data_IF_297907971210
#
_entry.id   IF_297907971210
#
_cell.length_a   1.000
_cell.length_b   1.000
_cell.length_c   1.000
_cell.angle_alpha   90.00
_cell.angle_beta   90.00
_cell.angle_gamma   90.00
#
_symmetry.space_group_name_H-M   'P 1'
#
loop_
_entity.id
_entity.type
_entity.pdbx_description
1 polymer ?
#
# COMPACT_ATOMS: atom_id res chain seq x y z
N UNK A 1 9.50 -6.43 5.57
CA UNK A 1 9.78 -5.66 4.62
C UNK A 1 9.35 -5.79 3.22
N UNK A 2 8.11 -5.38 2.87
CA UNK A 2 7.85 -5.51 1.54
C UNK A 2 8.82 -4.88 -0.02
N UNK A 3 9.18 -5.52 -0.82
CA UNK A 3 9.39 -4.81 -2.19
C UNK A 3 8.76 -5.53 -3.51
N UNK A 4 8.48 -4.42 -4.43
CA UNK A 4 8.07 -4.91 -5.44
C UNK A 4 9.25 -4.89 -6.67
N UNK A 5 9.71 -5.65 -7.44
CA UNK A 5 11.00 -5.62 -7.95
C UNK A 5 10.28 -6.56 -9.27
N UNK A 6 9.80 -7.11 -9.35
CA UNK A 6 9.40 -7.93 -10.62
C UNK A 6 9.26 -7.28 -11.95
N UNK A 7 10.15 -7.87 -13.49
CA UNK A 7 9.97 -6.91 -14.18
C UNK A 7 8.80 -6.97 -15.12
N UNK A 8 8.65 -5.52 -15.79
CA UNK A 8 7.47 -4.91 -15.68
C UNK A 8 7.31 -3.91 -16.63
N UNK A 9 6.33 -3.35 -17.49
CA UNK A 9 6.73 -2.61 -18.55
C UNK A 9 6.04 -0.77 -18.03
N UNK A 10 5.93 -1.33 -16.84
CA UNK A 10 5.55 0.13 -15.91
C UNK A 10 4.67 0.69 -16.17
N UNK A 11 3.53 0.11 -16.35
CA UNK A 11 1.93 0.37 -17.02
C UNK A 11 1.42 1.04 -15.65
N UNK A 12 1.48 0.08 -14.73
CA UNK A 12 1.22 0.43 -13.25
C UNK A 12 2.19 0.23 -12.17
N UNK A 13 3.46 0.95 -12.28
CA UNK A 13 4.69 1.34 -11.71
C UNK A 13 5.06 -0.01 -10.92
N UNK A 14 4.96 -1.21 -11.91
CA UNK A 14 5.82 -2.80 -11.80
C UNK A 14 4.40 -3.80 -11.28
N UNK A 15 3.34 -3.17 -11.11
CA UNK A 15 1.85 -4.28 -10.63
C UNK A 15 1.55 -4.78 -12.31
N UNK A 16 2.35 -4.52 -13.37
CA UNK A 16 2.00 -5.10 -14.81
C UNK A 16 2.90 -5.52 -15.13
N UNK A 17 2.95 -7.24 -14.19
CA UNK A 17 4.27 -8.46 -14.12
C UNK A 17 4.61 -9.15 -15.69
N UNK A 18 5.75 -8.88 -16.22
CA UNK A 18 6.15 -9.83 -17.53
C UNK A 18 7.07 -11.03 -16.94
N UNK A 19 7.07 -10.79 -16.12
CA UNK A 19 8.26 -12.01 -15.83
C UNK A 19 8.02 -12.22 -13.85
N UNK A 20 7.83 -13.17 -13.74
CA UNK A 20 7.78 -13.91 -11.86
C UNK A 20 8.77 -14.21 -11.69
N UNK A 21 10.26 -14.29 -12.09
CA UNK A 21 11.16 -15.30 -11.99
C UNK A 21 12.60 -14.36 -11.93
N UNK A 22 12.36 -13.24 -12.23
CA UNK A 22 13.55 -12.35 -12.35
C UNK A 22 13.07 -10.84 -11.91
N UNK A 23 14.17 -10.31 -11.84
CA UNK A 23 14.48 -8.97 -11.33
C UNK A 23 14.41 -7.97 -12.41
N UNK A 24 13.12 -6.50 -12.77
CA UNK A 24 13.22 -5.60 -13.37
C UNK A 24 14.85 -4.43 -13.46
N UNK A 25 15.59 -4.64 -14.69
CA UNK A 25 16.57 -4.05 -15.19
C UNK A 25 16.85 -2.74 -14.77
N UNK A 26 15.24 -2.19 -14.05
CA UNK A 26 15.54 -0.52 -13.45
C UNK A 26 16.06 -0.48 -12.16
N UNK A 27 15.81 -1.74 -11.36
CA UNK A 27 15.85 -2.25 -9.83
C UNK A 27 17.62 -2.80 -9.82
N UNK A 28 17.93 -3.61 -10.81
CA UNK A 28 19.22 -4.51 -10.32
C UNK A 28 18.91 -6.04 -11.23
N UNK A 29 19.94 -6.97 -10.81
CA UNK A 29 19.47 -8.07 -11.11
C UNK A 29 19.50 -8.83 -10.04
N UNK A 30 18.58 -10.10 -10.79
CA UNK A 30 18.09 -11.83 -9.90
C UNK A 30 19.32 -11.58 -8.47
N UNK A 31 20.62 -11.66 -8.81
CA UNK A 31 21.86 -11.55 -7.66
C UNK A 31 21.76 -10.65 -6.93
N UNK A 32 21.30 -9.21 -7.39
CA UNK A 32 21.28 -8.23 -6.31
C UNK A 32 20.12 -8.13 -5.03
N UNK A 33 19.24 -9.44 -5.80
CA UNK A 33 17.74 -9.55 -5.02
C UNK A 33 18.79 -10.45 -4.02
N UNK A 34 19.55 -11.18 -3.99
CA UNK A 34 20.25 -12.61 -3.35
C UNK A 34 21.05 -11.44 -2.39
N UNK A 35 21.85 -10.99 -2.56
CA UNK A 35 22.62 -9.89 -1.74
C UNK A 35 21.48 -9.15 -0.95
N UNK A 36 21.00 -8.55 -1.52
CA UNK A 36 19.48 -7.78 0.12
C UNK A 36 19.33 -8.50 0.87
N UNK A 37 18.46 -9.77 0.31
CA UNK A 37 18.48 -11.27 1.40
C UNK A 37 19.36 -11.70 2.07
N UNK A 38 20.51 -11.95 1.76
CA UNK A 38 21.48 -11.99 2.62
C UNK A 38 22.19 -11.06 3.84
N UNK A 39 22.27 -9.73 2.93
CA UNK A 39 22.21 -8.25 3.95
C UNK A 39 20.99 -8.24 5.44
N UNK A 40 19.70 -8.53 4.36
CA UNK A 40 18.52 -7.94 5.76
C UNK A 40 18.89 -9.15 6.64
N UNK A 41 18.96 -10.45 6.21
CA UNK A 41 18.85 -11.36 7.45
C UNK A 41 20.34 -11.21 8.26
N UNK A 42 21.82 -10.80 7.98
CA UNK A 42 22.49 -10.48 8.79
C UNK A 42 22.17 -9.48 9.79
N UNK A 43 20.74 -8.33 9.33
CA UNK A 43 21.02 -7.23 10.68
C UNK A 43 19.26 -8.05 11.19
N UNK A 44 19.17 -9.45 10.69
CA UNK A 44 18.09 -9.87 11.51
C UNK A 44 16.42 -9.41 10.97
N UNK A 45 16.71 -8.55 10.08
CA UNK A 45 15.36 -8.03 9.15
C UNK A 45 14.89 -9.78 8.06
N UNK A 46 13.39 -9.29 8.01
CA UNK A 46 12.49 -10.10 7.32
C UNK A 46 12.17 -9.66 5.84
N UNK A 47 12.15 -10.04 5.51
CA UNK A 47 11.82 -9.82 3.48
C UNK A 47 10.64 -10.77 3.41
N UNK A 48 9.69 -9.96 2.73
CA UNK A 48 8.90 -10.68 2.05
C UNK A 48 9.07 -9.90 0.80
N UNK A 49 8.41 -10.41 -0.15
CA UNK A 49 8.17 -10.42 -1.64
C UNK A 49 6.44 -9.73 -2.37
N UNK A 50 5.95 -8.61 -2.86
CA UNK A 50 4.87 -8.14 -3.55
C UNK A 50 5.01 -9.43 -4.67
N UNK A 51 3.49 -9.65 -4.51
CA UNK A 51 3.33 -10.74 -5.42
C UNK A 51 1.72 -10.23 -6.19
N UNK A 52 1.85 -10.21 -7.24
CA UNK A 52 0.88 -9.72 -8.15
C UNK A 52 -0.27 -10.92 -9.02
N UNK A 53 -1.09 -11.74 -8.08
CA UNK A 53 -1.83 -13.04 -8.93
C UNK A 53 -3.17 -13.03 -9.73
N UNK A 54 -3.45 -11.69 -9.39
CA UNK A 54 -5.06 -11.44 -10.20
C UNK A 54 -4.63 -11.45 -11.68
N UNK A 55 -3.62 -10.72 -12.22
CA UNK A 55 -3.45 -10.48 -13.86
C UNK A 55 -1.76 -10.84 -14.15
N UNK A 56 -1.32 -10.60 -15.20
CA UNK A 56 -0.21 -10.13 -15.57
C UNK A 56 0.02 -9.28 -16.39
N UNK A 57 1.02 -9.05 -16.72
CA UNK A 57 1.55 -7.43 -18.28
C UNK A 57 1.22 -8.64 -19.45
N UNK A 58 0.33 -7.65 -20.36
CA UNK A 58 0.04 -8.12 -21.42
C UNK A 58 1.15 -8.43 -22.22
N UNK A 59 2.42 -8.05 -22.07
CA UNK A 59 3.70 -8.15 -21.94
C UNK A 59 4.24 -9.69 -21.93
N UNK A 60 3.64 -10.13 -20.81
CA UNK A 60 3.91 -11.59 -20.15
C UNK A 60 3.63 -12.85 -21.14
N UNK A 61 4.78 -13.73 -21.77
CA UNK A 61 5.25 -14.57 -22.62
C UNK A 61 3.12 -15.12 -22.85
N UNK A 62 2.77 -15.66 -21.42
CA UNK A 62 1.89 -16.21 -21.31
C UNK A 62 0.53 -15.36 -22.50
N UNK A 63 0.48 -14.41 -22.29
CA UNK A 63 -0.59 -13.24 -22.97
C UNK A 63 -0.55 -13.09 -24.66
N UNK A 64 0.52 -12.95 -25.13
CA UNK A 64 1.53 -13.10 -25.96
C UNK A 64 1.30 -14.39 -27.01
N UNK A 65 1.39 -15.91 -25.96
CA UNK A 65 0.90 -16.66 -26.68
C UNK A 65 -0.65 -17.10 -27.30
N UNK A 66 -1.04 -16.73 -25.55
CA UNK A 66 -2.88 -16.67 -25.79
C UNK A 66 -2.90 -15.84 -27.03
N UNK A 67 -3.11 -14.54 -27.07
CA UNK A 67 -3.26 -13.98 -28.74
C UNK A 67 -2.97 -14.19 -30.10
N UNK A 68 -1.56 -15.08 -29.89
CA UNK A 68 -0.78 -15.98 -30.97
C UNK A 68 -2.08 -16.75 -31.21
N UNK A 69 -2.30 -18.21 -30.70
CA UNK A 69 -3.06 -18.77 -30.76
C UNK A 69 -4.18 -19.07 -30.80
N UNK A 70 -4.88 -18.43 -30.47
CA UNK A 70 -6.59 -17.51 -30.73
C UNK A 70 -7.45 -18.48 -30.09
N UNK A 71 -8.94 -18.09 -30.47
CA UNK A 71 -9.92 -18.66 -29.27
C UNK A 71 -10.09 -20.29 -29.38
N UNK A 72 -10.30 -21.14 -28.26
CA UNK A 72 -10.18 -22.58 -28.23
C UNK A 72 -8.93 -22.85 -27.52
N UNK A 73 -8.11 -22.17 -27.76
CA UNK A 73 -6.71 -22.79 -27.24
C UNK A 73 -6.33 -23.32 -26.44
N UNK A 74 -5.60 -24.15 -25.56
CA UNK A 74 -4.90 -24.15 -24.01
C UNK A 74 -4.18 -22.39 -23.84
N UNK A 75 -3.20 -22.47 -24.25
CA UNK A 75 -2.50 -21.08 -24.53
C UNK A 75 -4.15 -20.06 -24.04
N UNK A 76 -4.57 -19.77 -24.91
CA UNK A 76 -6.13 -18.49 -24.49
C UNK A 76 -7.11 -18.77 -22.97
N UNK A 77 -6.74 -20.16 -22.88
CA UNK A 77 -7.72 -20.51 -21.68
C UNK A 77 -7.01 -19.96 -19.99
N UNK A 78 -5.48 -19.69 -20.21
CA UNK A 78 -5.16 -19.00 -18.82
C UNK A 78 -5.75 -17.89 -18.61
N UNK A 79 -6.22 -16.98 -19.76
CA UNK A 79 -7.18 -15.98 -19.64
C UNK A 79 -8.24 -15.99 -19.64
N UNK A 80 -9.32 -14.73 -19.32
CA UNK A 80 -10.67 -14.43 -19.16
C UNK A 80 -10.91 -14.11 -20.38
N UNK A 81 -11.04 -15.11 -21.80
CA UNK A 81 -11.71 -14.29 -22.90
C UNK A 81 -13.26 -14.91 -23.61
N UNK A 82 -13.63 -13.43 -23.90
CA UNK A 82 -15.47 -14.09 -24.08
C UNK A 82 -15.18 -13.88 -25.56
N UNK A 83 -16.44 -14.34 -26.45
CA UNK A 83 -16.74 -13.89 -27.69
C UNK A 83 -17.70 -12.92 -28.11
N UNK A 84 -18.39 -12.71 -27.13
CA UNK A 84 -18.99 -11.11 -27.14
C UNK A 84 -18.72 -10.26 -25.72
N UNK A 85 -18.77 -8.89 -25.49
CA UNK A 85 -18.92 -8.23 -24.35
C UNK A 85 -19.55 -8.37 -23.61
N UNK A 86 -18.92 -9.42 -22.09
CA UNK A 86 -20.13 -10.24 -21.23
C UNK A 86 -21.10 -9.50 -20.44
N UNK A 87 -20.13 -8.18 -19.93
CA UNK A 87 -20.98 -7.38 -19.10
C UNK A 87 -20.39 -6.16 -19.07
N UNK A 88 -21.17 -5.18 -18.05
CA UNK A 88 -21.09 -3.90 -17.47
C UNK A 88 -19.55 -3.28 -17.38
N UNK A 89 -18.90 -4.01 -16.55
CA UNK A 89 -17.87 -4.02 -15.99
C UNK A 89 -16.71 -3.13 -16.42
N UNK A 90 -16.56 -2.05 -15.03
CA UNK A 90 -15.57 -0.85 -15.09
C UNK A 90 -14.42 -1.37 -14.76
N UNK A 91 -13.44 -0.54 -15.09
CA UNK A 91 -11.83 -1.30 -14.71
C UNK A 91 -11.62 0.15 -13.47
N UNK A 92 -10.48 -0.77 -12.22
CA UNK A 92 -10.36 0.32 -11.40
C UNK A 92 -9.87 1.42 -11.78
N UNK A 93 -9.14 1.70 -12.96
CA UNK A 93 -8.79 2.83 -12.95
C UNK A 93 -9.53 3.64 -14.61
N UNK A 94 -10.40 3.49 -14.67
CA UNK A 94 -11.53 3.83 -15.21
C UNK A 94 -11.61 3.63 -16.72
N UNK A 95 -12.93 3.45 -17.27
CA UNK A 95 -13.53 2.85 -18.60
C UNK A 95 -14.11 1.39 -18.35
N UNK A 96 -14.68 0.68 -19.77
CA UNK A 96 -14.54 -0.64 -19.40
C UNK A 96 -13.73 -1.77 -18.86
N UNK A 97 -13.86 -2.37 -18.35
CA UNK A 97 -12.98 -3.91 -17.94
C UNK A 97 -12.42 -4.64 -19.42
N UNK A 98 -13.24 -4.70 -20.12
CA UNK A 98 -12.87 -5.29 -21.46
C UNK A 98 -12.27 -4.96 -22.17
N UNK A 99 -11.43 -5.41 -23.51
CA UNK A 99 -11.02 -4.97 -24.19
C UNK A 99 -11.29 -5.55 -25.69
N UNK A 100 -11.49 -5.28 -26.67
CA UNK A 100 -11.67 -6.22 -28.08
C UNK A 100 -10.30 -6.70 -28.42
N UNK A 101 -10.45 -7.76 -28.78
CA UNK A 101 -9.10 -8.15 -29.65
C UNK A 101 -9.08 -8.41 -31.05
N UNK A 102 -8.08 -8.51 -31.94
CA UNK A 102 -8.44 -8.19 -33.64
C UNK A 102 -9.28 -9.75 -34.42
N UNK A 103 -9.50 -10.78 -33.38
CA UNK A 103 -10.33 -11.68 -34.01
C UNK A 103 -11.12 -11.70 -33.17
N UNK A 104 -12.22 -11.21 -32.57
CA UNK A 104 -13.34 -10.08 -32.31
C UNK A 104 -13.19 -10.34 -30.66
N UNK A 105 -12.98 -11.56 -29.82
CA UNK A 105 -13.16 -11.94 -28.86
C UNK A 105 -12.42 -10.64 -27.68
N UNK A 106 -12.95 -10.67 -26.43
CA UNK A 106 -12.96 -9.41 -25.33
C UNK A 106 -12.63 -10.00 -24.26
N UNK A 107 -10.91 -9.76 -23.95
CA UNK A 107 -10.17 -10.07 -22.49
C UNK A 107 -10.75 -9.29 -21.28
N UNK A 108 -10.80 -10.31 -20.62
CA UNK A 108 -10.77 -9.46 -19.28
C UNK A 108 -9.63 -8.54 -18.34
N UNK A 109 -9.76 -7.36 -18.22
CA UNK A 109 -8.50 -6.73 -17.16
C UNK A 109 -9.68 -5.44 -16.22
N UNK A 110 -9.24 -5.81 -14.98
CA UNK A 110 -10.06 -5.36 -13.80
C UNK A 110 -8.92 -3.93 -13.37
N UNK A 111 -8.03 -3.72 -13.90
CA UNK A 111 -7.20 -2.70 -13.82
C UNK A 111 -7.23 -2.21 -15.56
N UNK A 112 -5.52 -1.83 -15.54
CA UNK A 112 -5.25 -1.15 -17.12
C UNK A 112 -5.53 -2.60 -18.02
N UNK A 113 -5.63 -1.89 -19.24
CA UNK A 113 -5.95 -2.71 -20.48
C UNK A 113 -4.28 -3.70 -20.58
N UNK A 114 -3.40 -3.09 -20.13
CA UNK A 114 -2.59 -4.03 -20.51
C UNK A 114 -1.79 -4.73 -19.35
N UNK A 115 -2.79 -5.08 -18.27
CA UNK A 115 -3.17 -5.68 -17.17
C UNK A 115 -4.42 -7.05 -17.40
N UNK A 116 -3.98 -7.97 -18.25
CA UNK A 116 -5.29 -9.03 -18.40
C UNK A 116 -5.64 -10.10 -17.43
N UNK A 117 -6.49 -10.11 -16.64
CA UNK A 117 -6.62 -11.06 -16.10
C UNK A 117 -6.35 -12.38 -16.13
N UNK A 118 -5.66 -13.69 -15.06
CA UNK A 118 -5.68 -14.56 -14.92
C UNK A 118 -6.96 -15.78 -14.79
N UNK A 119 -7.04 -16.66 -15.24
CA UNK A 119 -8.31 -17.46 -15.09
C UNK A 119 -8.12 -18.63 -14.19
N UNK A 120 -8.18 -18.21 -13.04
CA UNK A 120 -7.90 -19.01 -11.81
C UNK A 120 -8.81 -20.08 -11.65
N UNK A 121 -9.61 -20.59 -12.71
CA UNK A 121 -9.75 -21.90 -12.48
C UNK A 121 -9.44 -22.85 -13.55
N UNK A 122 -8.10 -22.46 -14.21
CA UNK A 122 -7.33 -22.73 -15.28
C UNK A 122 -5.91 -23.39 -14.09
N UNK A 123 -6.09 -25.35 -14.32
CA UNK A 123 -4.83 -25.74 -13.74
C UNK A 123 -3.43 -25.32 -13.27
N UNK A 124 -3.31 -25.10 -14.91
CA UNK A 124 -1.94 -24.56 -15.12
C UNK A 124 -1.44 -23.35 -14.54
N UNK A 125 -2.66 -22.32 -14.39
CA UNK A 125 -1.98 -20.80 -13.69
C UNK A 125 -2.25 -21.49 -12.11
N UNK A 126 -2.91 -22.07 -11.50
CA UNK A 126 -2.89 -22.82 -9.94
C UNK A 126 -0.68 -23.33 -9.93
N UNK A 127 -0.91 -24.37 -10.67
CA UNK A 127 0.60 -24.58 -10.80
C UNK A 127 1.77 -23.90 -10.84
N UNK A 128 1.46 -23.09 -11.70
CA UNK A 128 2.17 -22.17 -12.08
C UNK A 128 2.43 -20.73 -11.21
N UNK A 129 1.41 -20.51 -10.33
CA UNK A 129 1.96 -19.47 -8.64
C UNK A 129 2.32 -20.32 -7.78
N UNK A 130 2.22 -21.59 -7.63
CA UNK A 130 2.95 -22.83 -6.56
C UNK A 130 4.44 -22.41 -7.11
N UNK A 131 4.77 -22.94 -8.39
CA UNK A 131 6.17 -22.48 -8.66
C UNK A 131 7.04 -21.34 -8.55
N UNK A 132 6.08 -20.04 -8.52
CA UNK A 132 6.75 -18.90 -8.27
C UNK A 132 6.86 -18.66 -6.94
N UNK A 133 6.32 -18.88 -5.94
CA UNK A 133 5.96 -19.09 -4.77
C UNK A 133 7.33 -20.20 -4.11
N UNK A 134 8.00 -21.35 -4.94
CA UNK A 134 8.98 -21.74 -4.46
C UNK A 134 10.04 -21.11 -5.05
N UNK A 135 10.13 -20.72 -6.06
CA UNK A 135 10.97 -20.01 -6.55
C UNK A 135 11.71 -18.87 -5.22
N UNK A 136 11.03 -17.91 -5.34
CA UNK A 136 11.39 -16.99 -4.19
C UNK A 136 11.47 -17.62 -2.97
N UNK A 137 10.47 -18.77 -2.50
CA UNK A 137 11.00 -19.14 -1.08
C UNK A 137 12.06 -19.94 -0.66
N UNK A 138 13.30 -20.54 -2.26
CA UNK A 138 14.20 -21.01 -2.29
C UNK A 138 15.12 -20.19 -2.02
N UNK A 139 15.17 -18.87 -2.39
CA UNK A 139 15.84 -17.90 -2.18
C UNK A 139 15.73 -17.18 -0.58
N UNK A 140 15.14 -17.93 -0.12
CA UNK A 140 15.34 -17.90 1.38
C UNK A 140 14.33 -15.82 1.51
N UNK A 141 13.25 -15.93 0.63
CA UNK A 141 12.57 -14.77 1.00
C UNK A 141 11.25 -15.14 2.77
N UNK A 142 11.12 -14.47 3.02
CA UNK A 142 10.29 -14.63 4.64
C UNK A 142 8.51 -15.01 4.09
N UNK A 143 8.37 -14.66 2.85
CA UNK A 143 6.99 -14.64 2.73
C UNK A 143 6.66 -13.38 1.29
N UNK A 144 5.12 -13.28 1.25
CA UNK A 144 4.58 -12.38 0.22
C UNK A 144 3.67 -12.04 0.77
N UNK A 145 3.52 -10.38 0.03
CA UNK A 145 2.38 -9.55 0.29
C UNK A 145 2.11 -9.85 -1.10
N UNK A 146 0.43 -10.25 -0.99
CA UNK A 146 -0.59 -10.61 -2.11
C UNK A 146 -1.28 -9.56 -2.44
N UNK A 147 -0.89 -8.98 -3.51
CA UNK A 147 -1.84 -7.82 -4.43
C UNK A 147 -3.25 -8.29 -5.03
N UNK A 148 -3.60 -7.39 -4.64
CA UNK A 148 -5.54 -7.82 -5.36
C UNK A 148 -5.92 -9.52 -4.76
N UNK A 149 -5.82 -9.39 -3.61
CA UNK A 149 -5.86 -10.96 -2.99
C UNK A 149 -7.75 -11.40 -3.29
N UNK A 150 -8.47 -10.42 -2.87
CA UNK A 150 -9.74 -10.75 -3.67
C UNK A 150 -10.39 -10.68 -4.71
N UNK A 151 -8.99 -10.58 -5.70
CA UNK A 151 -9.62 -10.89 -7.12
C UNK A 151 -9.66 -11.72 -7.89
N UNK A 152 -8.85 -12.88 -7.81
CA UNK A 152 -8.83 -14.06 -8.25
C UNK A 152 -9.69 -14.54 -8.66
N UNK A 153 -10.38 -15.02 -8.20
CA UNK A 153 -11.73 -15.75 -8.89
C UNK A 153 -13.09 -14.40 -9.00
N UNK A 154 -13.32 -15.37 -10.17
CA UNK A 154 -14.63 -14.41 -10.56
C UNK A 154 -16.06 -14.95 -10.61
N UNK A 155 -17.13 -14.21 -10.26
CA UNK A 155 -18.59 -15.61 -10.51
C UNK A 155 -18.73 -15.76 -11.90
N UNK A 156 -19.01 -17.20 -12.06
CA UNK A 156 -19.58 -17.88 -13.04
C UNK A 156 -20.04 -17.26 -14.27
N UNK A 157 -21.14 -16.73 -13.61
CA UNK A 157 -22.07 -16.24 -14.70
C UNK A 157 -21.72 -14.81 -15.37
N UNK A 158 -20.54 -14.53 -14.84
CA UNK A 158 -20.32 -12.90 -14.71
C UNK A 158 -21.40 -11.69 -14.90
N UNK A 159 -22.24 -11.75 -14.07
CA UNK A 159 -23.24 -10.97 -14.06
C UNK A 159 -22.93 -9.64 -13.88
N UNK A 160 -23.45 -8.50 -14.62
CA UNK A 160 -23.83 -7.32 -14.35
C UNK A 160 -23.94 -6.67 -13.27
N UNK A 161 -22.95 -5.59 -13.03
CA UNK A 161 -22.32 -4.64 -11.62
C UNK A 161 -23.49 -3.82 -11.47
N UNK A 162 -24.32 -3.35 -11.01
CA UNK A 162 -25.18 -2.15 -10.81
C UNK A 162 -25.01 -0.68 -10.14
N UNK A 163 -24.48 -1.37 -9.44
CA UNK A 163 -23.66 -0.41 -8.10
C UNK A 163 -22.39 0.21 -8.30
N UNK A 164 -21.86 1.75 -7.63
CA UNK A 164 -20.74 1.98 -7.55
C UNK A 164 -19.72 0.93 -7.34
N UNK A 165 -18.79 0.88 -8.60
CA UNK A 165 -16.92 0.29 -7.95
C UNK A 165 -16.71 1.66 -7.38
N UNK A 166 -16.18 1.64 -6.28
CA UNK A 166 -15.78 2.10 -5.94
C UNK A 166 -14.22 1.61 -5.67
N UNK A 167 -13.39 1.91 -6.55
CA UNK A 167 -11.87 1.90 -6.25
C UNK A 167 -11.21 1.39 -5.20
N UNK A 168 -10.74 0.56 -4.69
CA UNK A 168 -9.73 0.57 -3.55
C UNK A 168 -10.74 1.82 -2.13
N UNK A 169 -11.77 0.96 -1.86
CA UNK A 169 -12.61 1.41 -0.73
C UNK A 169 -13.14 0.31 -0.60
N UNK A 170 -13.03 -0.89 -1.32
CA UNK A 170 -14.21 -2.02 -1.11
C UNK A 170 -15.67 -1.74 -1.40
N UNK A 171 -16.44 -2.51 -1.53
CA UNK A 171 -18.38 -2.07 -1.67
C UNK A 171 -18.38 -1.60 -0.42
N UNK A 172 -18.81 -0.07 -0.35
CA UNK A 172 -19.60 0.58 0.37
C UNK A 172 -21.42 0.06 0.05
N UNK A 173 -21.72 -0.64 -0.38
CA UNK A 173 -22.95 -1.72 -0.82
C UNK A 173 -23.30 -2.57 0.58
N UNK A 174 -23.76 -2.00 0.97
CA UNK A 174 -25.00 -2.35 2.01
C UNK A 174 -24.96 -4.04 2.09
N UNK A 175 -23.74 -4.61 2.00
CA UNK A 175 -23.50 -6.18 1.98
C UNK A 175 -23.64 -7.23 1.09
N UNK A 176 -23.74 -6.46 -0.25
CA UNK A 176 -24.26 -6.90 -1.83
C UNK A 176 -22.42 -7.27 -2.21
N UNK A 177 -22.05 -8.49 -2.15
CA UNK A 177 -20.90 -9.37 -3.24
C UNK A 177 -20.98 -8.59 -4.36
N UNK A 178 -19.44 -7.74 -5.14
CA UNK A 178 -19.69 -7.28 -6.51
C UNK A 178 -18.98 -8.81 -7.11
N UNK A 179 -19.87 -9.10 -8.60
CA UNK A 179 -19.56 -10.35 -9.27
C UNK A 179 -17.90 -10.65 -9.16
N UNK A 180 -16.94 -9.82 -9.73
CA UNK A 180 -15.61 -9.93 -10.14
C UNK A 180 -14.59 -9.62 -8.46
N UNK A 181 -15.37 -9.63 -7.58
CA UNK A 181 -14.67 -10.20 -6.31
C UNK A 181 -14.99 -10.45 -4.92
N UNK A 182 -14.15 -11.16 -4.37
CA UNK A 182 -13.97 -11.66 -3.35
C UNK A 182 -14.99 -12.77 -3.06
N UNK A 183 -14.91 -13.89 -4.16
CA UNK A 183 -15.65 -15.22 -4.95
C UNK A 183 -15.46 -16.26 -3.34
N UNK A 184 -15.87 -16.61 -3.07
CA UNK A 184 -15.38 -17.75 -1.85
C UNK A 184 -14.49 -19.05 -2.30
N UNK A 185 -14.59 -19.12 -3.32
CA UNK A 185 -13.57 -20.42 -4.29
C UNK A 185 -12.02 -19.65 -3.83
N UNK A 186 -12.04 -18.31 -3.71
CA UNK A 186 -10.84 -17.57 -3.34
C UNK A 186 -10.15 -18.00 -2.50
N UNK A 187 -10.70 -18.90 -1.15
CA UNK A 187 -10.20 -19.41 -0.25
C UNK A 187 -9.02 -20.59 -0.52
N UNK A 188 -10.11 -20.86 -1.51
CA UNK A 188 -8.82 -22.50 -1.77
C UNK A 188 -7.50 -22.30 -2.23
N UNK A 189 -7.69 -21.34 -3.15
CA UNK A 189 -6.07 -20.59 -3.58
C UNK A 189 -5.51 -20.83 -2.26
N UNK A 190 -5.97 -19.86 -1.50
CA UNK A 190 -4.43 -19.13 0.06
C UNK A 190 -4.65 -20.45 0.67
N UNK A 191 -5.97 -21.69 0.83
CA UNK A 191 -5.42 -22.91 1.48
C UNK A 191 -4.08 -23.24 0.99
N UNK A 192 -4.43 -23.71 -0.61
CA UNK A 192 -3.27 -24.37 -1.14
C UNK A 192 -1.81 -23.36 -0.87
N UNK A 193 -1.24 -22.45 -0.98
CA UNK A 193 -0.72 -21.61 -1.19
C UNK A 193 0.22 -21.69 0.37
N UNK A 194 -1.14 -21.47 1.02
CA UNK A 194 -0.77 -21.83 2.72
C UNK A 194 0.33 -23.21 2.97
N UNK A 195 -0.53 -24.27 2.73
CA UNK A 195 0.70 -25.79 2.91
C UNK A 195 2.11 -25.70 1.54
N UNK A 196 2.00 -24.75 0.29
CA UNK A 196 3.16 -24.55 0.24
C UNK A 196 4.12 -24.04 1.33
N UNK A 197 3.30 -22.88 1.25
CA UNK A 197 4.85 -22.22 2.86
C UNK A 197 5.23 -22.90 3.95
N UNK A 198 4.29 -24.34 4.30
CA UNK A 198 4.42 -25.34 5.31
C UNK A 198 5.48 -26.00 4.84
N UNK A 199 5.85 -26.42 3.71
CA UNK A 199 6.84 -27.17 3.43
C UNK A 199 8.43 -26.46 3.46
N UNK A 200 8.47 -25.27 3.77
CA UNK A 200 9.68 -24.49 3.74
C UNK A 200 9.72 -24.25 5.81
N UNK A 201 11.25 -24.22 6.00
CA UNK A 201 11.44 -24.27 7.51
C UNK A 201 11.46 -22.78 7.74
N UNK A 202 10.98 -22.55 8.58
CA UNK A 202 10.88 -21.07 9.55
C UNK A 202 9.71 -20.60 9.42
N UNK A 203 9.16 -19.50 10.05
CA UNK A 203 7.98 -18.84 10.03
C UNK A 203 7.68 -17.89 8.56
N UNK A 204 7.21 -18.80 7.45
CA UNK A 204 6.74 -17.40 6.08
C UNK A 204 5.58 -17.40 6.36
N UNK A 205 5.34 -15.73 5.73
CA UNK A 205 3.92 -14.87 5.57
C UNK A 205 3.51 -14.96 5.19
N UNK A 206 2.06 -14.99 4.56
CA UNK A 206 1.23 -14.51 3.69
C UNK A 206 0.38 -13.44 3.99
N UNK A 207 0.36 -12.10 3.49
CA UNK A 207 -0.42 -10.81 4.19
C UNK A 207 -1.00 -9.93 2.98
N UNK A 208 -2.54 -10.57 3.34
CA UNK A 208 -3.66 -10.33 2.16
C UNK A 208 -3.31 -8.40 1.62
N UNK A 209 -3.35 -8.00 0.49
CA UNK A 209 -4.08 -6.84 0.34
C UNK A 209 -5.30 -7.17 -0.22
N UNK A 210 -6.45 -6.97 0.54
CA UNK A 210 -7.83 -7.20 0.52
C UNK A 210 -8.76 -6.13 0.43
N UNK A 211 -9.52 -5.53 -0.62
CA UNK A 211 -10.35 -4.45 -0.02
C UNK A 211 -11.94 -4.86 -0.01
N UNK A 212 -12.00 -5.65 1.04
CA UNK A 212 -13.17 -6.45 1.46
C UNK A 212 -13.78 -6.23 3.04
N UNK A 213 -15.24 -5.71 2.47
CA UNK A 213 -16.09 -5.52 4.24
C UNK A 213 -17.33 -6.60 4.26
N UNK A 214 -17.93 -6.48 5.61
CA UNK A 214 -17.58 -5.90 6.45
C UNK A 214 -16.07 -6.42 6.80
N UNK A 215 -15.60 -6.39 8.06
CA UNK A 215 -14.40 -6.86 8.75
C UNK A 215 -14.53 -8.31 8.82
N UNK A 216 -15.46 -9.23 8.91
CA UNK A 216 -15.88 -10.06 9.11
C UNK A 216 -15.51 -11.13 7.42
N UNK A 217 -15.10 -10.86 6.82
CA UNK A 217 -15.27 -11.18 5.43
C UNK A 217 -13.33 -10.78 5.36
N UNK A 218 -12.63 -10.03 5.85
CA UNK A 218 -11.60 -9.91 5.76
C UNK A 218 -11.23 -11.05 6.63
N UNK A 219 -11.30 -11.35 7.67
CA UNK A 219 -11.20 -11.79 8.48
C UNK A 219 -11.24 -13.51 8.16
N UNK A 220 -12.03 -13.92 7.44
CA UNK A 220 -11.57 -14.96 6.77
C UNK A 220 -10.65 -15.52 5.86
N UNK A 221 -9.79 -14.16 5.00
CA UNK A 221 -8.53 -14.76 4.57
C UNK A 221 -7.53 -14.84 5.73
N UNK A 222 -7.83 -14.33 6.85
CA UNK A 222 -6.45 -14.96 8.28
C UNK A 222 -7.04 -16.26 8.95
N UNK A 223 -7.87 -17.19 8.54
CA UNK A 223 -7.91 -18.31 9.08
C UNK A 223 -6.80 -19.33 9.64
N UNK A 224 -6.27 -20.02 10.24
CA UNK A 224 -5.02 -20.79 10.65
C UNK A 224 -4.64 -21.58 9.41
N UNK A 225 -5.74 -21.48 8.91
CA UNK A 225 -5.32 -22.88 7.21
C UNK A 225 -4.56 -22.08 5.95
N UNK A 226 -4.97 -20.39 5.95
CA UNK A 226 -4.95 -19.41 5.00
C UNK A 226 -3.68 -18.65 5.15
N UNK A 227 -4.11 -17.13 4.75
CA UNK A 227 -3.31 -16.33 5.15
C UNK A 227 -2.65 -15.97 6.37
N UNK A 228 -1.24 -15.74 6.87
CA UNK A 228 -1.21 -14.71 8.24
C UNK A 228 -1.75 -13.79 8.27
N UNK A 229 -1.73 -12.23 7.26
CA UNK A 229 -2.13 -11.67 8.17
C UNK A 229 -2.92 -10.88 6.77
N UNK A 230 -3.68 -9.95 7.12
CA UNK A 230 -4.36 -9.00 6.03
C UNK A 230 -4.22 -7.55 6.43
N UNK A 231 -4.43 -6.20 5.27
CA UNK A 231 -4.37 -5.34 5.51
C UNK A 231 -5.57 -4.76 5.76
N UNK A 232 -5.58 -4.01 7.50
CA UNK A 232 -7.02 -3.44 7.86
C UNK A 232 -7.43 -2.15 7.07
N UNK A 233 -7.98 -2.12 5.67
CA UNK A 233 -8.35 -1.33 5.05
C UNK A 233 -9.38 -0.26 6.07
N UNK A 234 -10.42 -1.01 6.59
CA UNK A 234 -11.70 0.02 7.27
C UNK A 234 -10.62 0.29 8.67
N UNK A 235 -9.99 0.50 8.93
CA UNK A 235 -9.36 1.42 9.82
C UNK A 235 -8.09 2.15 9.24
N UNK A 236 -8.24 2.02 8.39
CA UNK A 236 -7.00 2.98 7.37
C UNK A 236 -8.19 4.00 6.96
N UNK A 237 -9.08 3.91 6.42
CA UNK A 237 -10.71 4.92 6.12
C UNK A 237 -11.52 5.21 6.95
N UNK A 238 -11.28 4.71 8.68
CA UNK A 238 -11.66 5.06 9.90
C UNK A 238 -11.89 7.47 9.87
N UNK A 239 -12.39 7.42 9.86
CA UNK A 239 -12.98 8.61 10.04
C UNK A 239 -12.14 9.20 11.86
N UNK A 240 -11.79 10.42 11.40
CA UNK A 240 -10.16 10.82 12.80
C UNK A 240 -11.29 11.37 13.86
N UNK A 241 -11.95 10.73 14.55
CA UNK A 241 -13.03 10.82 15.68
C UNK A 241 -12.54 9.65 16.76
N UNK A 242 -12.68 10.23 18.22
CA UNK A 242 -12.63 8.88 18.89
C UNK A 242 -13.36 7.88 19.08
N UNK A 243 -14.75 8.24 18.65
CA UNK A 243 -15.80 7.13 18.23
C UNK A 243 -15.73 5.99 17.17
N UNK A 244 -14.94 6.53 16.07
CA UNK A 244 -15.47 5.99 14.76
C UNK A 244 -13.73 5.29 15.10
N UNK A 245 -12.76 5.68 15.82
CA UNK A 245 -11.59 4.80 16.02
C UNK A 245 -11.78 3.59 16.73
N UNK A 246 -12.34 3.67 17.97
CA UNK A 246 -12.84 2.87 19.33
C UNK A 246 -13.82 1.96 18.19
N UNK A 247 -14.95 2.36 17.18
CA UNK A 247 -15.72 1.33 16.87
C UNK A 247 -14.74 0.62 16.00
N UNK A 248 -14.12 0.91 14.81
CA UNK A 248 -13.29 -0.21 14.10
C UNK A 248 -12.28 -0.40 14.90
N UNK A 249 -11.62 -0.41 15.85
CA UNK A 249 -10.96 -1.16 16.39
C UNK A 249 -10.83 -1.87 16.87
N UNK A 250 -12.47 -2.06 17.87
CA UNK A 250 -13.35 -3.06 18.16
C UNK A 250 -13.82 -4.16 17.68
N UNK A 251 -14.55 -3.51 16.63
CA UNK A 251 -15.11 -4.16 15.77
C UNK A 251 -14.04 -5.52 14.58
N UNK A 252 -12.68 -5.05 14.33
CA UNK A 252 -11.49 -5.76 13.80
C UNK A 252 -10.97 -6.40 14.67
N UNK A 253 -10.68 -6.12 15.95
CA UNK A 253 -10.52 -7.36 16.80
C UNK A 253 -11.22 -8.52 17.10
N UNK A 254 -12.47 -8.28 17.27
CA UNK A 254 -13.52 -9.07 17.25
C UNK A 254 -13.86 -9.59 16.08
N UNK A 255 -13.21 -9.24 15.22
CA UNK A 255 -13.93 -10.20 13.71
C UNK A 255 -12.64 -11.18 14.05
N UNK A 256 -11.04 -10.80 13.69
CA UNK A 256 -10.08 -11.17 13.97
C UNK A 256 -10.17 -12.28 14.66
N UNK A 257 -10.60 -12.42 16.01
CA UNK A 257 -10.71 -13.18 17.41
C UNK A 257 -11.01 -14.62 16.98
N UNK A 258 -12.73 -13.99 16.13
CA UNK A 258 -13.53 -14.98 15.96
C UNK A 258 -12.79 -15.90 15.16
N UNK A 259 -11.52 -15.77 14.46
CA UNK A 259 -11.04 -16.59 13.81
C UNK A 259 -9.88 -16.99 15.03
N UNK A 260 -9.25 -16.80 15.30
CA UNK A 260 -7.92 -17.08 15.88
C UNK A 260 -6.81 -16.60 15.46
N UNK A 261 -7.04 -14.98 15.05
CA UNK A 261 -5.76 -14.84 14.24
C UNK A 261 -5.70 -13.18 14.78
N UNK A 262 -4.24 -12.33 14.81
CA UNK A 262 -4.25 -11.55 14.96
C UNK A 262 -4.73 -10.51 13.87
N UNK A 263 -4.30 -9.01 14.62
CA UNK A 263 -5.25 -8.01 13.79
C UNK A 263 -4.01 -7.19 13.13
N UNK A 264 -4.21 -6.29 12.24
CA UNK A 264 -2.93 -5.88 11.65
C UNK A 264 -3.27 -4.19 11.44
N UNK A 265 -2.58 -3.52 11.26
CA UNK A 265 -3.11 -2.01 11.67
C UNK A 265 -1.97 -1.28 10.46
N UNK A 266 -2.76 -0.41 9.76
CA UNK A 266 -1.98 0.71 8.74
C UNK A 266 -2.41 1.89 8.49
N UNK A 267 -1.77 2.87 8.23
CA UNK A 267 -2.54 4.49 7.77
C UNK A 267 -1.58 4.59 6.83
N UNK A 268 -1.05 4.25 6.34
CA UNK A 268 -0.50 4.01 4.66
C UNK A 268 0.13 3.87 4.18
N UNK A 269 0.32 3.45 2.65
CA UNK A 269 0.79 2.35 1.53
C UNK A 269 1.15 3.50 0.87
N UNK A 270 1.35 2.75 -0.80
CA UNK A 270 1.64 2.85 -2.16
C UNK A 270 0.50 3.77 -2.92
N UNK A 271 -1.22 3.16 -2.40
CA UNK A 271 -2.14 3.31 -3.16
C UNK A 271 -2.75 4.38 -2.39
N UNK A 272 -2.34 4.88 -1.37
CA UNK A 272 -3.74 5.65 -0.32
C UNK A 272 -2.51 6.89 -0.11
N UNK A 273 -3.74 7.98 -0.30
CA UNK A 273 -2.52 9.39 0.63
C UNK A 273 -1.87 9.12 1.55
N UNK A 274 -1.02 9.79 1.84
CA UNK A 274 -0.30 9.74 3.19
C UNK A 274 -1.08 10.66 4.01
N UNK A 275 -1.39 9.66 5.60
CA UNK A 275 -2.08 10.36 5.89
C UNK A 275 -2.13 11.37 7.12
N UNK A 276 -0.36 12.21 6.35
CA UNK A 276 -0.20 13.13 7.74
C UNK A 276 -0.77 14.32 6.73
N UNK A 277 -1.49 13.82 5.34
CA UNK A 277 -1.70 15.10 4.11
C UNK A 277 -3.41 14.22 4.61
N UNK A 278 -3.97 13.56 4.73
CA UNK A 278 -5.61 12.82 4.98
C UNK A 278 -6.16 13.50 5.81
N UNK A 279 -5.73 13.57 6.95
CA UNK A 279 -6.11 13.39 8.86
C UNK A 279 -5.56 15.46 8.30
N UNK A 280 -5.08 16.19 7.73
CA UNK A 280 -4.87 17.99 7.96
C UNK A 280 -6.57 17.66 6.59
N UNK A 281 -7.11 17.50 5.99
CA UNK A 281 -8.43 17.47 5.72
C UNK A 281 -9.59 18.00 6.72
N UNK A 282 -10.61 18.68 6.46
CA UNK A 282 -12.10 18.40 7.42
C UNK A 282 -12.21 17.01 7.65
N UNK A 283 -12.96 16.66 8.70
CA UNK A 283 -13.39 15.14 9.32
C UNK A 283 -14.76 15.06 8.65
N UNK A 284 -14.94 13.99 7.98
CA UNK A 284 -15.43 13.29 7.02
C UNK A 284 -15.46 13.32 5.16
N UNK A 285 -14.56 14.29 5.26
CA UNK A 285 -14.07 14.80 3.80
C UNK A 285 -13.65 12.99 3.19
N UNK A 286 -14.49 12.52 2.42
CA UNK A 286 -14.44 11.38 1.56
C UNK A 286 -12.93 11.05 1.09
N UNK A 287 -11.83 10.04 1.22
CA UNK A 287 -10.72 9.84 0.91
C UNK A 287 -10.93 10.23 -0.29
N UNK A 288 -9.71 11.88 -1.48
CA UNK A 288 -9.32 11.82 -2.62
C UNK A 288 -8.56 11.41 -3.18
N UNK A 289 -9.17 10.68 -4.63
CA UNK A 289 -7.95 10.16 -5.31
C UNK A 289 -6.78 11.01 -5.88
N UNK A 290 -5.95 11.23 -5.19
CA UNK A 290 -4.82 12.09 -4.87
C UNK A 290 -5.15 13.61 -5.02
N UNK A 291 -4.21 14.43 -4.99
CA UNK A 291 -4.67 16.50 -4.67
C UNK A 291 -3.36 16.74 -5.45
N UNK A 292 -4.40 17.27 -6.96
CA UNK A 292 -4.17 18.46 -7.91
C UNK A 292 -3.59 19.96 -7.07
N UNK A 293 -2.83 20.97 -7.24
CA UNK A 293 -2.61 22.22 -6.89
C UNK A 293 -3.77 22.86 -6.81
N UNK A 294 -5.15 22.69 -7.57
CA UNK A 294 -5.92 23.18 -7.72
C UNK A 294 -7.47 23.24 -6.68
N UNK A 295 -6.67 21.99 -6.10
CA UNK A 295 -7.67 20.97 -5.21
C UNK A 295 -7.39 22.11 -3.72
N UNK A 296 -8.48 21.76 -2.99
CA UNK A 296 -8.63 21.89 -1.62
C UNK A 296 -7.22 21.52 -0.71
N UNK A 297 -6.22 22.17 -0.47
CA UNK A 297 -5.17 21.56 0.50
C UNK A 297 -5.30 21.50 1.71
N UNK A 298 -4.61 20.44 2.06
CA UNK A 298 -4.95 19.93 3.52
C UNK A 298 -4.04 20.80 4.36
N UNK A 299 -4.59 21.00 5.78
CA UNK A 299 -3.70 21.73 6.82
C UNK A 299 -2.63 21.16 7.10
N UNK A 300 -1.22 21.40 6.88
CA UNK A 300 0.05 20.78 6.93
C UNK A 300 0.22 20.67 8.28
N UNK A 301 0.12 21.40 9.42
CA UNK A 301 0.28 21.76 10.57
C UNK A 301 -0.51 20.59 11.66
N UNK A 302 -1.96 20.69 11.29
CA UNK A 302 -3.44 19.95 11.75
C UNK A 302 -2.97 18.42 11.15
N UNK A 303 -2.41 18.20 10.28
CA UNK A 303 -2.23 16.74 9.34
C UNK A 303 -1.13 16.33 10.15
N UNK A 304 0.22 16.90 10.24
CA UNK A 304 1.27 16.59 11.18
C UNK A 304 1.19 16.10 12.55
N UNK A 305 0.17 17.03 13.52
CA UNK A 305 -0.38 16.57 14.41
C UNK A 305 -1.17 15.38 14.50
N UNK A 306 -2.27 14.94 14.24
CA UNK A 306 -2.83 14.03 13.70
C UNK A 306 -2.46 12.91 13.44
N UNK A 307 -1.66 12.95 12.20
CA UNK A 307 -0.25 12.06 12.30
C UNK A 307 0.25 11.36 13.28
N UNK A 308 1.03 12.14 13.70
CA UNK A 308 1.67 11.45 15.34
C UNK A 308 0.70 11.01 16.35
N UNK A 309 -0.13 11.66 16.04
CA UNK A 309 -1.19 10.65 17.33
C UNK A 309 -1.98 9.36 16.63
N UNK A 310 -2.12 9.27 15.30
CA UNK A 310 -2.37 7.94 14.68
C UNK A 310 -1.49 7.17 14.49
N UNK A 311 -0.10 7.28 14.44
CA UNK A 311 1.18 6.51 14.33
C UNK A 311 0.97 5.76 15.27
N UNK A 312 0.90 7.08 16.85
CA UNK A 312 1.00 6.30 18.09
C UNK A 312 0.18 5.51 18.36
N UNK A 313 -1.25 6.23 18.56
CA UNK A 313 -2.29 4.88 18.75
C UNK A 313 -2.22 3.44 17.73
N UNK A 314 -1.79 3.79 16.55
CA UNK A 314 -1.71 2.47 15.93
C UNK A 314 -0.40 1.38 16.05
N UNK A 315 0.53 1.83 16.67
CA UNK A 315 1.92 1.32 17.37
C UNK A 315 1.43 0.95 19.00
N UNK A 316 0.50 1.37 19.55
CA UNK A 316 -0.10 1.08 21.08
C UNK A 316 -1.02 -0.26 20.84
N UNK A 317 -1.54 -0.26 19.40
CA UNK A 317 -2.74 -1.53 19.60
C UNK A 317 -2.03 -2.78 19.84
N UNK A 318 -2.43 -4.00 19.78
CA UNK A 318 -1.82 -5.31 20.01
C UNK A 318 -2.21 -5.99 18.29
N UNK A 319 -1.15 -6.79 17.88
CA UNK A 319 -0.72 -7.56 16.33
C UNK A 319 0.23 -6.45 15.93
N UNK A 320 0.33 -6.64 14.67
CA UNK A 320 1.26 -6.45 13.99
C UNK A 320 0.83 -4.52 12.95
N UNK A 321 1.86 -3.68 12.72
CA UNK A 321 1.85 -2.54 12.21
C UNK A 321 2.28 -2.04 11.09
N UNK A 322 1.96 -1.82 10.02
CA UNK A 322 2.53 -1.66 8.30
C UNK A 322 2.96 0.09 8.41
N UNK A 323 4.41 0.16 8.62
CA UNK A 323 4.73 1.59 8.20
C UNK A 323 5.26 2.33 6.78
N UNK A 324 4.57 3.09 6.32
CA UNK A 324 4.64 3.40 4.72
C UNK A 324 6.04 4.07 4.76
N UNK A 325 7.11 4.09 3.52
CA UNK A 325 8.50 4.69 3.60
C UNK A 325 8.00 6.31 3.92
N UNK A 326 8.57 6.59 4.48
CA UNK A 326 8.53 8.12 5.40
C UNK A 326 7.07 8.63 6.48
N UNK A 327 6.38 7.86 6.51
CA UNK A 327 5.61 8.18 7.48
C UNK A 327 6.07 7.87 8.95
N UNK A 328 7.50 7.44 9.18
CA UNK A 328 8.23 7.97 10.68
C UNK A 328 8.69 9.23 10.57
N UNK A 329 8.95 10.15 9.56
CA UNK A 329 9.45 11.37 8.86
C UNK A 329 8.07 12.18 8.77
N UNK A 330 6.82 11.59 8.82
CA UNK A 330 5.68 12.20 9.23
C UNK A 330 5.47 12.80 7.48
N UNK A 331 5.76 12.35 6.67
CA UNK A 331 6.21 13.24 5.29
C UNK A 331 4.81 13.00 4.52
N UNK A 332 4.22 14.69 4.36
CA UNK A 332 3.01 15.32 3.49
C UNK A 332 3.18 14.22 1.88
N UNK A 333 1.69 14.16 1.55
CA UNK A 333 1.53 13.52 0.01
C UNK A 333 2.18 14.69 -0.99
N UNK A 334 2.48 14.51 -1.97
CA UNK A 334 2.83 15.68 -2.84
C UNK A 334 1.41 16.14 -3.58
N UNK A 335 1.17 17.32 -3.09
CA UNK A 335 -0.24 17.64 -3.50
C UNK A 335 -0.32 18.88 -4.49
N UNK A 336 0.88 19.38 -5.64
CA UNK A 336 0.94 20.58 -6.51
C UNK A 336 2.13 20.02 -7.68
N UNK A 337 1.83 18.55 -7.84
CA UNK A 337 2.91 17.92 -9.07
C UNK A 337 2.16 18.39 -10.32
N UNK A 338 2.93 18.81 -10.94
CA UNK A 338 2.68 19.19 -12.25
C UNK A 338 1.47 17.69 -13.44
N UNK A 339 0.19 17.98 -14.01
CA UNK A 339 -0.25 17.19 -14.75
C UNK A 339 1.03 16.19 -15.28
N UNK A 340 1.42 17.03 -16.22
CA UNK A 340 2.83 16.07 -17.33
C UNK A 340 3.83 15.34 -16.33
N UNK A 341 4.10 15.35 -15.19
CA UNK A 341 4.89 14.54 -14.37
C UNK A 341 4.14 13.35 -13.92
N UNK A 342 2.84 13.04 -13.97
CA UNK A 342 1.87 12.18 -13.33
C UNK A 342 2.12 10.85 -14.19
N UNK A 343 2.78 9.40 -13.76
CA UNK A 343 2.55 8.57 -14.33
C UNK A 343 1.77 7.37 -13.81
N UNK A 344 0.62 7.79 -12.82
CA UNK A 344 -0.03 6.63 -12.11
C UNK A 344 -1.34 6.74 -13.83
N UNK A 345 -1.54 5.04 -13.92
CA UNK A 345 -2.41 4.79 -15.22
C UNK A 345 -3.74 5.87 -14.46
N UNK A 346 -4.18 5.33 -13.38
CA UNK A 346 -5.79 6.56 -13.20
C UNK A 346 -5.56 7.81 -13.98
N UNK A 347 -4.30 8.66 -13.53
CA UNK A 347 -4.28 9.96 -14.25
C UNK A 347 -4.94 9.95 -15.97
N UNK A 348 -3.90 9.03 -16.23
CA UNK A 348 -3.83 9.06 -18.12
C UNK A 348 -5.23 8.19 -18.50
N UNK A 349 -6.14 7.63 -17.71
CA UNK A 349 -7.15 6.77 -18.41
C UNK A 349 -8.27 7.66 -18.02
N UNK A 350 -8.23 8.22 -17.12
CA UNK A 350 -9.34 9.14 -16.68
C UNK A 350 -9.49 10.44 -17.13
N UNK A 351 -8.26 10.75 -18.18
CA UNK A 351 -7.80 12.16 -18.84
C UNK A 351 -7.40 13.29 -17.56
N UNK A 352 -6.88 13.00 -16.59
CA UNK A 352 -6.95 14.25 -15.59
C UNK A 352 -7.90 14.35 -14.95
N UNK A 353 -9.25 13.08 -15.06
CA UNK A 353 -10.46 13.65 -13.84
C UNK A 353 -9.87 13.49 -12.73
N UNK A 354 -8.84 12.04 -12.46
CA UNK A 354 -8.71 11.72 -11.07
C UNK A 354 -6.99 12.05 -10.71
N UNK A 355 -6.14 12.45 -9.81
CA UNK A 355 -4.95 12.90 -10.02
C UNK A 355 -3.99 11.68 -9.96
N UNK A 356 -4.75 10.23 -9.29
CA UNK A 356 -3.59 9.72 -9.01
C UNK A 356 -3.12 9.07 -7.62
N UNK A 357 -2.26 8.05 -7.66
CA UNK A 357 -1.56 7.83 -6.33
C UNK A 357 -0.19 8.35 -5.99
N UNK A 358 0.80 9.13 -7.25
CA UNK A 358 1.91 9.68 -7.90
C UNK A 358 2.07 10.57 -6.56
N UNK A 359 1.30 11.33 -5.66
CA UNK A 359 1.48 11.97 -4.55
C UNK A 359 2.03 11.38 -3.34
N UNK A 360 1.76 10.07 -3.21
CA UNK A 360 2.73 9.63 -2.10
C UNK A 360 3.80 8.85 -2.92
N UNK A 361 3.80 8.61 -3.91
CA UNK A 361 5.36 7.18 -4.79
C UNK A 361 6.01 8.22 -4.74
N UNK A 362 6.08 9.46 -4.34
CA UNK A 362 7.74 10.65 -4.93
C UNK A 362 8.80 9.95 -4.21
N UNK A 363 10.07 10.25 -4.55
CA UNK A 363 11.23 9.80 -3.58
C UNK A 363 11.67 10.12 -2.12
N UNK A 364 12.10 9.45 -1.65
CA UNK A 364 12.40 9.58 -0.46
C UNK A 364 13.16 11.15 -0.24
N UNK A 365 13.36 12.14 0.92
CA UNK A 365 14.49 13.41 1.08
C UNK A 365 15.41 12.68 2.11
N UNK A 366 16.42 11.94 1.78
CA UNK A 366 17.45 11.73 2.98
C UNK A 366 18.50 12.77 2.96
N UNK A 367 18.48 13.88 2.38
CA UNK A 367 19.58 14.84 2.69
C UNK A 367 18.70 16.43 2.64
N UNK A 368 19.09 17.29 3.21
CA UNK A 368 18.38 18.57 3.17
C UNK A 368 18.32 19.32 1.48
N UNK A 369 19.63 19.58 1.47
CA UNK A 369 20.09 20.60 -0.10
C UNK A 369 20.70 19.55 -1.09
N UNK A 370 20.98 18.95 -1.23
CA UNK A 370 21.67 17.94 -2.22
C UNK A 370 20.45 17.69 -2.99
N UNK A 371 20.86 17.63 -4.71
CA UNK A 371 19.76 16.82 -5.74
C UNK A 371 19.29 15.94 -5.51
N UNK A 372 17.86 16.14 -5.56
CA UNK A 372 16.92 15.17 -5.47
C UNK A 372 16.41 14.83 -3.70
N UNK A 373 17.47 15.36 -3.20
CA UNK A 373 17.19 15.45 -1.51
C UNK A 373 18.36 14.31 -1.15
N UNK A 374 19.32 14.02 -1.47
CA UNK A 374 20.16 12.42 -1.54
C UNK A 374 19.27 11.43 -2.13
N UNK A 375 17.92 11.37 -2.33
CA UNK A 375 17.98 10.35 -3.51
C UNK A 375 18.68 9.76 -4.40
N UNK A 376 18.96 10.47 -5.56
CA UNK A 376 20.14 10.37 -6.38
C UNK A 376 20.69 11.36 -6.78
N UNK A 377 21.68 10.82 -7.77
CA UNK A 377 23.12 11.65 -8.28
C UNK A 377 22.80 12.61 -8.89
N UNK A 378 21.26 13.20 -9.67
CA UNK A 378 20.96 14.38 -10.36
C UNK A 378 19.38 14.95 -9.77
N UNK A 379 19.08 15.90 -10.12
CA UNK A 379 18.06 16.63 -9.81
C UNK A 379 16.61 16.19 -10.39
N UNK A 380 17.56 15.21 -11.47
CA UNK A 380 15.97 14.53 -12.39
C UNK A 380 15.66 13.13 -11.23
N UNK A 381 14.46 13.15 -11.24
CA UNK A 381 14.16 11.71 -10.69
C UNK A 381 12.31 11.21 -11.38
N UNK A 382 12.11 10.05 -11.65
CA UNK A 382 11.04 9.95 -12.21
C UNK A 382 9.81 10.21 -11.89
N UNK A 383 9.80 10.70 -10.44
CA UNK A 383 8.35 11.54 -9.98
C UNK A 383 9.26 12.95 -9.70
N UNK A 384 8.61 14.00 -10.03
CA UNK A 384 9.18 15.19 -8.94
C UNK A 384 9.30 15.47 -7.33
N UNK A 385 10.22 15.78 -6.94
CA UNK A 385 9.57 16.23 -5.51
C UNK A 385 9.58 17.71 -5.04
N UNK A 386 8.72 18.23 -4.45
CA UNK A 386 7.96 19.20 -3.83
C UNK A 386 8.76 20.60 -3.83
N UNK A 387 10.43 20.33 -4.19
CA UNK A 387 10.71 21.54 -4.34
C UNK A 387 11.54 21.59 -6.34
N UNK A 388 11.88 20.43 -6.51
CA UNK A 388 12.54 20.24 -8.53
C UNK A 388 11.18 20.50 -8.74
N UNK A 389 9.85 20.63 -8.33
CA UNK A 389 8.62 21.56 -9.60
C UNK A 389 8.58 23.19 -9.40
N UNK A 390 10.17 24.26 -9.09
CA UNK A 390 9.54 25.40 -9.06
C UNK A 390 10.64 26.23 -10.18
N UNK A 391 9.62 26.50 -11.15
CA UNK A 391 10.01 28.04 -12.06
C UNK A 391 8.97 29.06 -10.87
N UNK A 392 8.95 28.97 -9.94
CA UNK A 392 8.14 29.94 -9.07
C UNK A 392 9.07 30.29 -7.79
N UNK A 393 9.87 31.40 -7.70
CA UNK A 393 10.35 32.16 -7.32
C UNK A 393 8.98 32.61 -5.86
N UNK A 394 8.82 31.40 -4.89
CA UNK A 394 8.29 31.48 -3.68
C UNK A 394 9.04 31.11 -2.40
N UNK A 395 9.02 32.18 -1.80
CA UNK A 395 9.87 32.14 -0.21
C UNK A 395 8.93 31.57 0.92
N UNK A 396 8.65 29.92 0.56
CA UNK A 396 8.31 29.03 2.05
C UNK A 396 9.16 28.42 2.42
N UNK A 397 10.26 28.88 3.21
CA UNK A 397 10.92 27.90 3.85
C UNK A 397 9.75 26.83 5.03
N UNK A 398 9.67 26.26 4.72
CA UNK A 398 8.88 24.76 5.45
C UNK A 398 10.14 23.58 5.00
N UNK A 399 11.12 23.97 4.80
CA UNK A 399 12.23 22.94 4.96
C UNK A 399 11.30 21.79 5.56
N UNK A 400 11.87 20.19 5.03
CA UNK A 400 11.54 18.91 5.91
C UNK A 400 12.89 18.84 6.99
N UNK A 401 12.10 18.66 8.26
CA UNK A 401 13.22 18.65 9.34
C UNK A 401 13.72 17.35 8.77
N UNK A 402 14.94 17.18 8.04
CA UNK A 402 16.00 16.30 7.99
C UNK A 402 16.68 16.49 9.79
N UNK A 403 16.21 15.97 10.85
CA UNK A 403 16.66 15.60 11.64
C UNK A 403 17.60 14.74 11.74
N UNK A 404 18.81 14.70 11.12
CA UNK A 404 19.74 13.62 11.10
C UNK A 404 19.45 12.71 12.07
N UNK A 405 18.65 11.81 11.87
CA UNK A 405 19.04 10.28 13.04
C UNK A 405 19.64 9.63 12.84
N UNK A 406 21.38 9.78 13.21
CA UNK A 406 21.90 9.41 13.39
C UNK A 406 21.73 8.43 14.10
N UNK A 407 21.05 6.88 13.75
CA UNK A 407 21.03 5.70 14.96
C UNK A 407 22.44 4.95 14.21
N UNK A 408 23.39 5.80 15.32
CA UNK A 408 24.74 5.21 16.07
C UNK A 408 24.37 4.27 16.76
N UNK A 409 24.13 2.64 16.45
CA UNK A 409 23.97 1.83 18.15
C UNK A 409 24.58 2.30 19.23
N UNK A 410 24.20 2.97 20.03
CA UNK A 410 24.60 2.53 21.65
C UNK A 410 23.95 4.14 21.88
N UNK A 411 22.38 3.68 22.53
CA UNK A 411 21.68 4.81 23.88
C UNK A 411 21.14 6.08 23.00
N UNK A 412 19.90 6.28 23.08
CA UNK A 412 19.32 7.23 22.97
C UNK A 412 19.44 8.03 24.37
N UNK A 413 19.99 9.44 24.82
CA UNK A 413 19.62 10.34 25.69
C UNK A 413 19.22 11.64 25.11
N UNK A 414 18.16 12.13 25.01
CA UNK A 414 17.63 12.89 24.67
C UNK A 414 18.64 14.45 25.46
N UNK A 415 19.35 15.17 24.62
CA UNK A 415 20.55 16.25 24.83
C UNK A 415 19.42 17.16 25.25
N UNK A 416 19.25 17.80 26.62
CA UNK A 416 18.50 19.19 26.66
C UNK A 416 18.86 20.30 26.10
N UNK A 417 17.92 20.91 25.68
CA UNK A 417 18.09 22.82 24.85
C UNK A 417 19.25 23.41 25.83
N UNK A 418 20.05 23.93 25.25
CA UNK A 418 20.60 25.29 25.66
C UNK A 418 19.50 26.35 25.56
N UNK A 419 19.37 26.87 26.47
CA UNK A 419 18.66 28.45 26.64
C UNK A 419 19.72 28.90 27.47
N UNK A 420 19.75 30.05 26.43
CA UNK A 420 20.97 31.15 26.43
C UNK A 420 21.07 31.56 28.02
N UNK A 421 21.80 31.59 28.81
CA UNK A 421 22.23 31.95 30.18
C UNK A 421 22.49 33.74 29.53
N UNK A 422 21.90 34.88 30.68
CA UNK A 422 21.97 36.21 30.99
C UNK A 422 21.27 36.30 32.36
N UNK A 423 22.29 36.81 33.24
CA UNK A 423 21.98 37.28 34.41
C UNK A 423 21.92 36.49 35.63
N UNK A 424 22.79 36.42 36.55
CA UNK A 424 22.86 35.50 37.72
C UNK A 424 23.67 36.98 38.70
N UNK A 425 22.72 38.60 39.54
CA UNK A 425 23.50 38.50 40.39
C UNK A 425 23.67 38.05 41.79
N UNK A 426 24.68 37.90 42.65
CA UNK A 426 24.16 37.34 44.03
C UNK A 426 23.86 38.05 45.14
N UNK A 427 22.83 37.10 46.40
CA UNK A 427 22.49 38.08 47.00
C UNK A 427 21.81 36.84 47.62
N UNK A 428 22.15 37.08 49.25
CA UNK A 428 22.10 36.33 50.64
C UNK A 428 21.10 35.08 50.97
N UNK A 429 21.91 33.74 51.70
CA UNK A 429 21.18 32.93 52.87
C UNK A 429 20.33 33.50 53.32
N UNK A 430 19.61 32.32 53.53
CA UNK A 430 18.60 31.90 54.27
C UNK A 430 17.49 31.05 54.79
N UNK A 431 18.29 29.63 55.29
CA UNK A 431 17.26 28.51 56.40
C UNK A 431 16.61 27.56 55.10
N UNK A 432 16.62 26.17 55.71
CA UNK A 432 15.93 24.91 55.37
C UNK A 432 14.46 25.63 56.96
N UNK A 433 13.46 24.67 56.37
CA UNK A 433 12.72 24.36 57.29
C UNK A 433 11.38 23.37 56.78
N UNK A 434 11.04 22.29 57.21
CA UNK A 434 10.14 20.76 57.18
C UNK A 434 8.44 21.47 57.13
N UNK A 435 7.49 21.69 55.83
CA UNK A 435 6.64 19.90 56.20
C UNK A 435 5.27 20.67 56.29
N UNK A 436 4.18 19.68 56.53
CA UNK A 436 3.17 20.38 55.36
C UNK A 436 1.86 20.71 55.80
N UNK A 437 0.74 21.45 55.13
CA UNK A 437 -0.76 20.69 55.35
C UNK A 437 -1.13 21.61 54.57
N UNK A 438 -2.52 21.21 53.86
CA UNK A 438 -4.21 21.84 53.43
C UNK A 438 -4.64 22.31 52.18
N UNK A 439 -4.64 21.34 51.73
CA UNK A 439 -6.17 21.67 51.11
C UNK A 439 -6.83 23.17 51.03
N UNK A 440 -7.39 23.73 49.75
CA UNK A 440 -8.37 23.80 49.52
C UNK A 440 -8.92 24.74 48.02
N UNK A 441 -9.23 24.67 47.16
CA UNK A 441 -10.20 25.51 45.85
C UNK A 441 -8.84 26.40 45.49
N UNK A 442 -9.55 26.98 44.31
CA UNK A 442 -10.30 26.77 42.79
C UNK A 442 -9.92 27.69 41.95
N UNK A 443 -10.06 26.99 40.42
CA UNK A 443 -10.08 28.19 39.06
C UNK A 443 -9.42 29.15 38.79
N UNK A 444 -8.75 29.25 38.32
CA UNK A 444 -8.81 30.14 36.98
C UNK A 444 -7.78 29.21 36.17
#
# INVERSE_FOLDING_TARGET
>A
MAVALLPSPQADAGYDVADYRDVDPIFGRLDDADKLLAAARERGLRVIVDLVPNHTSSEHPWFKAALAAGPGSPERARYIFRPEKPNNWESTFGGPAWTQVPDGEWYLHLFDAGQPDLNWDHPEVRAEFRDILRFWLDRGVDGFRVDVAHGLIKQADLADWHYPVEPLTGPATKGIRPPMWDQDAVHDVYRDWRRVLEEYPGERVLVAEAWVSPAERLAAYVRPDEMHQAFNFEYLEAAWTAAAQSEVIRRSLGANAAVGAPTTWVLSNHDVLRHASRLGLPIGTPRPRGIGAEDPQPDPVLGLRRARAATLLMLGLPGSAYLYQGEELGLPEHTTMPDEARQDPMFLRTRGGQKGRDGCRVPIPWEGDAPSYGFGPSAATWLPSRRSSASSRSTSSAGWPARRTRCTGRRCACAPSTASAADRSPGSKGRRACSPSKTVTSTC
#
